data_IF_660128909856
#
_entry.id   IF_660128909856
#
_cell.length_a   1.000
_cell.length_b   1.000
_cell.length_c   1.000
_cell.angle_alpha   90.00
_cell.angle_beta   90.00
_cell.angle_gamma   90.00
#
_symmetry.space_group_name_H-M   'P 1'
#
loop_
_entity.id
_entity.type
_entity.pdbx_description
1 polymer ?
#
# COMPACT_ATOMS: atom_id res chain seq x y z
N UNK A 1 -28.45 -23.57 5.03
CA UNK A 1 -27.15 -22.76 4.76
C UNK A 1 -27.10 -22.16 3.52
N UNK A 2 -27.93 -20.81 3.73
CA UNK A 2 -28.23 -19.90 2.47
C UNK A 2 -27.07 -19.85 0.87
N UNK A 3 -27.41 -20.18 0.11
CA UNK A 3 -26.26 -19.65 -0.95
C UNK A 3 -25.38 -18.59 -0.90
N UNK A 4 -24.38 -18.37 -1.15
CA UNK A 4 -23.41 -17.01 -0.96
C UNK A 4 -23.35 -17.05 -1.80
N UNK A 5 -24.22 -15.17 -1.86
CA UNK A 5 -24.50 -14.12 -2.82
C UNK A 5 -22.78 -13.88 -3.66
N UNK A 6 -23.06 -14.12 -5.24
CA UNK A 6 -21.98 -13.72 -5.46
C UNK A 6 -21.91 -12.15 -5.58
N UNK A 7 -21.07 -11.83 -4.74
CA UNK A 7 -20.24 -10.01 -5.03
C UNK A 7 -20.08 -9.96 -6.49
N UNK A 8 -20.94 -9.00 -7.26
CA UNK A 8 -21.00 -8.40 -8.36
C UNK A 8 -20.32 -6.57 -7.95
N UNK A 9 -19.27 -6.14 -8.31
CA UNK A 9 -19.00 -4.74 -8.17
C UNK A 9 -19.96 -4.46 -8.73
N UNK A 10 -20.17 -3.25 -7.88
CA UNK A 10 -21.20 -1.97 -7.67
C UNK A 10 -20.86 -1.30 -8.89
N UNK A 11 -21.72 -0.24 -9.75
CA UNK A 11 -21.20 0.75 -10.81
C UNK A 11 -21.42 1.85 -9.46
N UNK A 12 -20.17 2.47 -9.43
CA UNK A 12 -20.18 4.09 -8.91
C UNK A 12 -20.01 5.74 -10.06
N UNK A 13 -19.79 5.42 -10.83
CA UNK A 13 -19.51 6.52 -12.05
C UNK A 13 -20.67 6.11 -13.68
N UNK A 14 -20.88 7.01 -13.83
CA UNK A 14 -21.67 6.80 -15.27
C UNK A 14 -20.93 7.27 -16.35
N UNK A 15 -19.72 7.74 -16.15
CA UNK A 15 -18.40 7.79 -16.63
C UNK A 15 -17.78 6.07 -17.10
N UNK A 16 -17.58 5.57 -17.95
CA UNK A 16 -16.68 4.25 -18.29
C UNK A 16 -15.12 4.11 -18.18
N UNK A 17 -14.77 5.94 -18.31
CA UNK A 17 -13.27 5.82 -17.72
C UNK A 17 -13.39 5.89 -16.18
N UNK A 18 -14.02 6.61 -15.64
CA UNK A 18 -14.03 7.19 -14.17
C UNK A 18 -14.23 5.66 -13.77
N UNK A 19 -15.17 5.15 -14.17
CA UNK A 19 -15.93 3.57 -13.83
C UNK A 19 -14.73 2.64 -14.00
N UNK A 20 -13.48 2.24 -14.70
CA UNK A 20 -12.77 1.52 -14.93
C UNK A 20 -11.61 2.17 -13.59
N UNK A 21 -11.71 3.14 -13.16
CA UNK A 21 -10.46 3.25 -12.46
C UNK A 21 -10.87 3.08 -10.84
N UNK A 22 -12.26 2.77 -10.67
CA UNK A 22 -12.87 2.71 -9.54
C UNK A 22 -12.81 1.18 -8.83
N UNK A 23 -11.79 0.63 -9.97
CA UNK A 23 -11.68 -0.79 -9.47
C UNK A 23 -10.49 -1.05 -9.53
N UNK A 24 -9.66 -1.72 -8.53
CA UNK A 24 -8.02 -2.09 -8.51
C UNK A 24 -8.02 -3.83 -7.94
N UNK A 25 -6.83 -4.21 -8.70
CA UNK A 25 -6.81 -5.47 -8.47
C UNK A 25 -6.12 -6.27 -6.77
N UNK A 26 -6.23 -7.09 -6.06
CA UNK A 26 -5.74 -7.15 -5.01
C UNK A 26 -4.29 -6.54 -4.75
N UNK A 27 -3.58 -7.37 -5.99
CA UNK A 27 -2.21 -7.53 -5.93
C UNK A 27 -1.45 -5.79 -6.54
N UNK A 28 -2.33 -5.17 -7.09
CA UNK A 28 -1.79 -3.78 -7.66
C UNK A 28 -0.90 -3.39 -6.67
N UNK A 29 -0.97 -3.12 -5.14
CA UNK A 29 -0.44 -2.38 -4.19
C UNK A 29 0.92 -2.84 -4.05
N UNK A 30 1.48 -4.38 -4.71
CA UNK A 30 2.28 -4.89 -4.44
C UNK A 30 3.52 -4.25 -5.51
N UNK A 31 2.77 -4.56 -6.84
CA UNK A 31 3.79 -4.81 -7.74
C UNK A 31 3.61 -2.98 -7.71
N UNK A 32 3.19 -1.93 -7.72
CA UNK A 32 3.64 -0.40 -7.77
C UNK A 32 4.67 -0.11 -6.73
N UNK A 33 4.63 -0.68 -5.39
CA UNK A 33 5.17 -0.12 -4.45
C UNK A 33 6.47 -1.12 -4.53
N UNK A 34 6.06 -2.28 -4.51
CA UNK A 34 7.44 -3.32 -4.25
C UNK A 34 9.33 -3.10 -5.32
N UNK A 35 8.80 -2.69 -6.31
CA UNK A 35 9.64 -2.03 -6.82
C UNK A 35 10.50 -0.69 -6.86
N UNK A 36 9.73 -0.22 -6.29
CA UNK A 36 10.02 1.55 -5.33
C UNK A 36 10.64 1.35 -4.20
N UNK A 37 10.59 0.26 -3.36
CA UNK A 37 10.91 -0.18 -2.63
C UNK A 37 12.31 -1.11 -2.29
N UNK A 38 12.14 -2.05 -3.29
CA UNK A 38 13.41 -2.43 -3.69
C UNK A 38 14.46 -1.94 -4.10
N UNK A 39 14.18 -0.79 -5.07
CA UNK A 39 15.19 0.15 -6.14
C UNK A 39 15.76 1.41 -4.75
N UNK A 40 15.41 1.70 -4.25
CA UNK A 40 15.82 2.32 -2.45
C UNK A 40 16.60 1.45 -1.66
N UNK A 41 15.97 0.22 -1.27
CA UNK A 41 16.77 -0.40 -0.68
C UNK A 41 18.24 -0.34 -1.52
N UNK A 42 18.24 -0.96 -2.86
CA UNK A 42 19.30 -1.46 -3.50
C UNK A 42 20.24 0.03 -3.71
N UNK A 43 19.46 1.18 -4.03
CA UNK A 43 20.49 2.41 -3.41
C UNK A 43 20.81 2.77 -2.42
N UNK A 44 20.42 2.57 -1.53
CA UNK A 44 21.05 2.65 -0.02
C UNK A 44 22.38 1.97 0.25
N UNK A 45 22.39 0.33 -0.03
CA UNK A 45 23.42 -0.38 -0.02
C UNK A 45 23.82 -0.31 -0.75
N UNK A 46 24.12 -0.27 -2.32
CA UNK A 46 25.09 -0.38 -3.24
C UNK A 46 25.33 1.00 -4.04
N UNK A 47 24.48 1.49 -4.31
CA UNK A 47 25.18 3.59 -4.69
C UNK A 47 25.65 4.06 -3.19
N UNK A 48 24.85 4.19 -2.08
CA UNK A 48 25.83 4.92 -0.98
C UNK A 48 26.16 4.00 -0.26
N UNK A 49 26.13 2.62 -0.20
CA UNK A 49 27.11 1.82 0.77
C UNK A 49 26.70 2.05 2.01
N UNK A 50 25.56 2.32 2.63
CA UNK A 50 25.01 2.77 3.87
C UNK A 50 25.57 1.45 4.91
N UNK A 51 25.97 1.27 5.76
CA UNK A 51 26.03 0.15 6.85
C UNK A 51 24.57 -0.46 6.60
N UNK A 52 24.30 -2.00 6.98
CA UNK A 52 22.96 -2.56 6.74
C UNK A 52 22.47 -2.37 7.76
N UNK A 53 23.38 -1.98 9.14
CA UNK A 53 22.32 -1.38 10.45
C UNK A 53 21.91 -0.43 10.42
N UNK A 54 22.11 0.78 9.75
CA UNK A 54 21.34 2.41 9.80
C UNK A 54 19.98 1.66 8.56
N UNK A 55 20.09 1.31 7.45
CA UNK A 55 19.15 0.62 6.65
C UNK A 55 18.45 -0.32 7.42
N UNK A 56 18.58 -1.60 8.06
CA UNK A 56 17.63 -1.98 9.08
C UNK A 56 16.64 -1.17 10.07
N UNK A 57 17.81 -0.29 10.87
CA UNK A 57 17.05 0.69 12.05
C UNK A 57 15.88 1.33 11.16
N UNK A 58 16.82 2.05 9.96
CA UNK A 58 15.09 2.84 9.40
C UNK A 58 14.26 2.13 8.92
N UNK A 59 14.49 0.69 8.55
CA UNK A 59 13.22 -0.07 7.88
C UNK A 59 11.99 -0.20 9.01
N UNK A 60 12.95 -0.90 10.14
CA UNK A 60 12.17 -0.55 11.48
C UNK A 60 11.20 0.34 12.11
N UNK A 61 12.10 1.78 11.61
CA UNK A 61 11.49 2.78 12.47
C UNK A 61 10.07 3.10 10.85
N UNK A 62 10.29 3.01 9.68
CA UNK A 62 9.55 2.88 8.70
C UNK A 62 7.81 2.11 9.15
N UNK A 63 8.43 0.61 9.83
CA UNK A 63 6.85 0.15 9.80
C UNK A 63 6.57 0.89 11.04
N UNK A 64 7.28 1.16 11.87
CA UNK A 64 6.30 1.76 13.28
C UNK A 64 6.06 2.95 13.15
N UNK A 65 6.36 3.90 12.58
CA UNK A 65 5.55 4.73 11.60
C UNK A 65 4.37 4.48 10.64
N UNK A 66 4.56 3.37 10.07
CA UNK A 66 2.98 3.05 9.45
C UNK A 66 2.20 2.73 10.38
N UNK A 67 2.72 1.78 10.89
CA UNK A 67 1.57 1.24 11.94
C UNK A 67 0.71 2.44 12.99
N UNK A 68 1.67 3.16 13.36
CA UNK A 68 1.09 4.78 13.89
C UNK A 68 0.18 5.29 12.69
N UNK A 69 0.47 5.61 11.54
CA UNK A 69 -0.19 6.37 10.40
C UNK A 69 -1.40 5.54 10.33
N UNK A 70 -1.56 4.13 9.87
CA UNK A 70 -2.58 3.28 9.68
C UNK A 70 -3.49 3.83 10.90
N UNK A 71 -3.37 3.52 12.05
CA UNK A 71 -4.15 4.10 13.56
C UNK A 71 -4.82 4.93 13.42
N UNK A 72 -4.02 6.32 13.12
CA UNK A 72 -4.28 7.70 13.62
C UNK A 72 -5.40 8.31 11.98
N UNK A 73 -4.92 7.30 10.52
CA UNK A 73 -5.84 6.80 9.98
C UNK A 73 -7.02 6.61 9.84
N UNK A 74 -6.79 5.16 9.96
CA UNK A 74 -8.20 4.77 10.48
C UNK A 74 -9.72 5.47 11.72
N UNK A 75 -8.83 5.63 12.83
CA UNK A 75 -9.03 6.44 13.96
C UNK A 75 -9.69 7.98 13.53
N UNK A 76 -8.95 8.99 12.64
CA UNK A 76 -8.97 10.22 12.78
C UNK A 76 -9.34 10.36 11.42
N UNK A 77 -9.29 10.24 10.57
CA UNK A 77 -9.86 10.76 8.84
C UNK A 77 -10.98 9.46 8.40
N UNK A 78 -10.77 7.89 8.66
CA UNK A 78 -11.47 7.07 7.91
C UNK A 78 -12.94 7.05 8.63
N UNK A 79 -12.94 7.18 9.94
CA UNK A 79 -13.79 7.16 10.57
C UNK A 79 -13.93 8.46 11.50
N UNK A 80 -14.03 9.57 10.71
CA UNK A 80 -14.67 10.71 11.12
C UNK A 80 -16.58 10.62 11.29
#
# INVERSE_FOLDING_TARGET
MQPEKQHQSIRLFENDLLERLSHVHPITPLLMWGPIAGWLIWRSLVVYQLPVLPVLAIGIAGVFTWSLSEYCLHRFLFHF
#
